data_IF_844898607950
#
_entry.id   IF_844898607950
#
_cell.length_a   1.000
_cell.length_b   1.000
_cell.length_c   1.000
_cell.angle_alpha   90.00
_cell.angle_beta   90.00
_cell.angle_gamma   90.00
#
_symmetry.space_group_name_H-M   'P 1'
#
loop_
_entity.id
_entity.type
_entity.pdbx_description
1 polymer ?
#
# COMPACT_ATOMS: atom_id res chain seq x y z
N UNK A 1 -8.02 -9.43 -10.70
CA UNK A 1 -8.76 -10.27 -9.21
C UNK A 1 -8.75 -9.39 -8.72
N UNK A 2 -9.35 -9.68 -7.32
CA UNK A 2 -9.53 -8.88 -6.35
C UNK A 2 -10.21 -9.37 -5.04
N UNK A 3 -9.21 -9.19 -4.21
CA UNK A 3 -9.54 -9.40 -2.62
C UNK A 3 -9.99 -8.88 -1.50
N UNK A 4 -10.63 -9.18 -0.94
CA UNK A 4 -11.18 -8.23 0.05
C UNK A 4 -10.43 -8.64 1.52
N UNK A 5 -9.66 -8.02 1.64
CA UNK A 5 -8.33 -8.27 3.45
C UNK A 5 -9.67 -7.75 4.22
N UNK A 6 -9.51 -8.21 5.62
CA UNK A 6 -10.14 -7.77 7.17
C UNK A 6 -10.32 -6.46 7.64
N UNK A 7 -9.93 -5.64 6.95
CA UNK A 7 -9.58 -4.53 6.68
C UNK A 7 -10.23 -3.79 5.25
N UNK A 8 -10.84 -2.55 5.80
CA UNK A 8 -12.06 -2.03 4.11
C UNK A 8 -10.94 -1.65 2.97
N UNK A 9 -10.58 -2.42 2.31
CA UNK A 9 -9.45 -2.22 1.63
C UNK A 9 -9.46 -3.24 0.37
N UNK A 10 -9.36 -2.80 -0.59
CA UNK A 10 -9.50 -3.34 -1.65
C UNK A 10 -8.20 -3.45 -3.03
N UNK A 11 -7.49 -4.88 -2.82
CA UNK A 11 -6.60 -5.14 -3.41
C UNK A 11 -6.99 -5.63 -4.95
N UNK A 12 -6.20 -4.77 -6.23
CA UNK A 12 -6.15 -4.84 -7.06
C UNK A 12 -5.07 -5.51 -7.97
N UNK A 13 -5.44 -6.71 -8.42
CA UNK A 13 -4.33 -7.04 -9.32
C UNK A 13 -4.24 -6.22 -11.13
N UNK A 14 -3.83 -5.71 -11.39
CA UNK A 14 -3.96 -4.93 -12.58
C UNK A 14 -3.45 -5.19 -13.93
N UNK A 15 -2.38 -5.70 -13.38
CA UNK A 15 -0.60 -5.94 -14.50
C UNK A 15 -1.38 -6.87 -15.65
N UNK A 16 -2.15 -7.36 -16.15
CA UNK A 16 -2.99 -7.67 -17.14
C UNK A 16 -3.67 -6.32 -18.17
N UNK A 17 -4.29 -5.72 -17.29
CA UNK A 17 -5.35 -4.75 -17.64
C UNK A 17 -4.28 -3.23 -17.70
N UNK A 18 -3.73 -2.75 -17.92
CA UNK A 18 -2.62 -1.65 -17.72
C UNK A 18 -3.12 -1.23 -18.75
N UNK A 19 -3.12 -2.19 -20.06
CA UNK A 19 -3.13 -1.36 -21.68
C UNK A 19 -4.40 -1.20 -21.92
N UNK A 20 -5.22 -1.55 -21.28
CA UNK A 20 -6.75 -1.06 -21.47
C UNK A 20 -6.93 0.06 -20.57
N UNK A 21 -6.41 0.51 -19.32
CA UNK A 21 -6.59 2.06 -18.85
C UNK A 21 -5.59 2.87 -19.08
N UNK A 22 -4.43 2.75 -20.63
CA UNK A 22 -3.69 3.38 -20.48
C UNK A 22 -2.63 3.90 -19.64
N UNK A 23 -2.23 2.50 -18.86
CA UNK A 23 -1.11 2.59 -17.88
C UNK A 23 -1.83 3.31 -16.82
N UNK A 24 -0.69 2.89 -15.69
CA UNK A 24 -1.18 2.89 -14.13
C UNK A 24 -1.82 4.21 -13.98
N UNK A 25 -0.75 5.55 -14.32
CA UNK A 25 -1.61 6.85 -13.71
C UNK A 25 -3.01 6.97 -14.45
N UNK A 26 -3.04 6.53 -15.44
CA UNK A 26 -5.21 6.83 -15.50
C UNK A 26 -5.33 6.38 -14.88
N UNK A 27 -5.08 4.70 -14.91
CA UNK A 27 -6.09 3.98 -13.98
C UNK A 27 -6.54 4.25 -12.78
N UNK A 28 -5.17 4.75 -12.02
CA UNK A 28 -5.24 5.17 -10.80
C UNK A 28 -6.36 6.73 -10.43
N UNK A 29 -6.12 7.60 -11.57
CA UNK A 29 -7.33 8.88 -11.66
C UNK A 29 -8.68 7.92 -11.92
N UNK A 30 -8.34 6.96 -12.85
CA UNK A 30 -10.23 6.57 -13.15
C UNK A 30 -10.78 6.02 -11.86
N UNK A 31 -10.07 4.97 -10.63
CA UNK A 31 -10.34 4.55 -9.39
C UNK A 31 -10.66 5.51 -8.62
N UNK A 32 -9.78 7.14 -8.17
CA UNK A 32 -10.16 7.88 -7.77
C UNK A 32 -11.38 8.77 -8.43
N UNK A 33 -11.61 8.63 -9.17
CA UNK A 33 -13.14 9.63 -10.01
C UNK A 33 -14.65 8.25 -9.85
N UNK A 34 -14.05 7.27 -9.48
CA UNK A 34 -15.06 6.02 -9.58
C UNK A 34 -15.39 5.68 -8.02
N UNK A 35 -14.16 6.55 -6.95
CA UNK A 35 -14.33 6.28 -5.35
C UNK A 35 -14.98 7.60 -5.51
N UNK A 36 -14.89 8.71 -5.58
CA UNK A 36 -15.11 9.69 -5.62
C UNK A 36 -17.06 10.22 -6.20
N UNK A 37 -17.41 9.28 -6.82
CA UNK A 37 -18.51 8.84 -7.69
C UNK A 37 -19.50 8.31 -6.70
N UNK A 38 -18.94 7.75 -5.52
CA UNK A 38 -20.17 7.10 -4.48
C UNK A 38 -19.88 7.76 -3.23
N UNK A 39 -19.02 8.86 -3.24
CA UNK A 39 -19.13 9.55 -2.24
C UNK A 39 -18.70 9.70 -0.85
N UNK A 40 -17.55 8.40 -1.34
CA UNK A 40 -16.68 8.37 -0.30
C UNK A 40 -14.98 8.57 -1.17
N UNK A 41 -14.48 8.88 0.19
CA UNK A 41 -12.77 9.03 0.38
C UNK A 41 -12.12 7.83 0.40
N UNK A 42 -11.29 7.49 -0.16
CA UNK A 42 -9.67 6.10 -0.53
C UNK A 42 -9.07 6.77 -0.63
N UNK A 43 -7.71 6.10 0.40
CA UNK A 43 -6.09 6.12 0.25
C UNK A 43 -5.92 5.24 -0.90
N UNK A 44 -5.34 5.47 -1.97
CA UNK A 44 -4.87 4.43 -2.99
C UNK A 44 -3.49 4.91 -3.32
N UNK A 45 -2.77 3.62 -3.26
CA UNK A 45 -1.66 3.23 -3.30
C UNK A 45 -1.51 2.28 -4.65
N UNK A 46 -0.44 2.57 -4.97
CA UNK A 46 0.16 1.19 -6.13
C UNK A 46 1.95 0.90 -5.59
N UNK A 47 1.84 -0.17 -5.74
CA UNK A 47 3.48 -0.99 -5.88
C UNK A 47 3.18 -2.00 -6.72
N UNK A 48 4.29 -2.85 -6.87
CA UNK A 48 5.17 -3.74 -7.10
C UNK A 48 4.23 -5.06 -6.87
N UNK A 49 3.74 -5.07 -5.41
CA UNK A 49 3.04 -6.29 -4.96
C UNK A 49 1.74 -6.38 -4.39
N UNK A 50 0.52 -6.99 -4.23
CA UNK A 50 -0.15 -6.96 -3.16
C UNK A 50 0.18 -6.33 -1.84
N UNK A 51 0.78 -6.86 -1.11
CA UNK A 51 1.26 -6.34 0.60
C UNK A 51 1.81 -5.18 0.67
N UNK A 52 2.64 -4.86 -0.11
CA UNK A 52 3.43 -3.40 -0.81
C UNK A 52 2.17 -2.23 -1.04
N UNK A 53 1.45 -2.92 -2.02
CA UNK A 53 0.53 -1.35 -2.04
C UNK A 53 -0.53 -0.90 -0.41
N UNK A 54 -0.71 -2.60 0.10
CA UNK A 54 -1.50 -2.33 0.87
C UNK A 54 -0.72 -1.61 1.78
N UNK A 55 0.39 -2.19 2.63
CA UNK A 55 0.69 -1.08 3.80
C UNK A 55 1.33 0.23 3.10
N UNK A 56 1.25 0.83 2.16
CA UNK A 56 1.51 1.73 1.63
C UNK A 56 0.19 2.80 1.23
N UNK A 57 -0.51 2.06 0.99
CA UNK A 57 -2.03 2.69 1.45
C UNK A 57 -2.57 3.32 2.77
N UNK A 58 -2.55 1.74 4.00
CA UNK A 58 -2.95 2.55 5.18
C UNK A 58 -1.73 3.08 5.66
N UNK A 59 -0.28 3.27 5.84
CA UNK A 59 0.52 3.71 6.06
C UNK A 59 0.88 5.34 5.85
N UNK A 60 0.81 5.34 4.80
CA UNK A 60 1.11 6.93 3.98
C UNK A 60 0.02 7.07 3.78
N UNK A 61 -1.65 6.74 3.65
CA UNK A 61 -2.78 6.87 2.81
C UNK A 61 -2.47 7.48 1.16
N UNK A 62 -2.12 6.97 0.44
CA UNK A 62 -1.37 6.09 -0.82
C UNK A 62 -0.22 6.76 -1.38
N UNK A 63 0.08 6.45 -2.51
CA UNK A 63 1.13 6.92 -3.25
C UNK A 63 1.57 6.23 -4.43
N UNK A 64 2.28 6.27 -5.30
CA UNK A 64 3.23 5.12 -6.17
C UNK A 64 4.54 4.88 -5.94
N UNK A 65 4.65 3.87 -5.64
CA UNK A 65 5.69 3.06 -5.13
C UNK A 65 6.09 1.43 -6.06
N UNK A 66 6.44 1.94 -7.56
CA UNK A 66 6.24 1.14 -8.61
C UNK A 66 7.69 0.44 -8.88
N UNK A 67 9.19 1.18 -7.82
CA UNK A 67 10.38 0.90 -8.68
C UNK A 67 10.72 0.16 -6.91
N UNK A 68 11.97 -0.79 -7.17
CA UNK A 68 12.70 -1.41 -5.92
C UNK A 68 12.69 0.15 -4.97
N UNK A 69 13.13 0.84 -5.64
CA UNK A 69 13.69 2.09 -4.87
C UNK A 69 12.75 3.31 -4.36
N UNK A 70 11.66 3.19 -5.22
CA UNK A 70 10.54 4.32 -4.17
C UNK A 70 9.77 3.27 -3.44
N UNK A 71 10.13 2.01 -3.19
CA UNK A 71 9.09 1.21 -2.28
C UNK A 71 10.14 1.44 -1.19
N UNK A 72 11.31 0.90 -0.87
CA UNK A 72 11.88 1.40 0.37
C UNK A 72 12.43 2.69 0.70
N UNK A 73 12.35 3.69 0.05
CA UNK A 73 11.59 5.02 0.53
C UNK A 73 10.45 5.25 1.17
N UNK A 74 9.29 4.55 0.59
CA UNK A 74 8.02 4.70 0.74
C UNK A 74 8.03 3.47 2.35
N UNK A 75 8.48 2.47 2.29
CA UNK A 75 8.42 1.70 3.53
C UNK A 75 9.73 1.99 4.81
N UNK A 76 10.72 2.55 4.74
CA UNK A 76 11.01 3.70 5.08
C UNK A 76 10.48 4.62 6.21
N UNK A 77 9.35 4.50 5.87
CA UNK A 77 8.25 5.71 6.18
C UNK A 77 6.84 4.91 6.79
N UNK A 78 6.42 3.90 6.54
CA UNK A 78 5.72 2.74 7.03
C UNK A 78 5.84 2.19 8.27
N UNK A 79 5.11 2.29 9.72
CA UNK A 79 5.27 1.66 10.56
C UNK A 79 4.96 0.00 10.49
N UNK A 80 5.50 -0.67 11.28
CA UNK A 80 5.68 -2.21 10.96
C UNK A 80 4.33 -2.50 11.69
N UNK A 81 4.30 -2.00 12.12
CA UNK A 81 2.39 -2.09 13.04
C UNK A 81 1.11 -2.16 12.17
N UNK A 82 1.33 -1.91 10.91
CA UNK A 82 0.44 -1.17 9.91
C UNK A 82 -0.13 -2.49 9.80
N UNK A 83 0.93 -3.58 9.01
CA UNK A 83 1.32 -5.04 8.75
C UNK A 83 0.18 -5.93 9.77
N UNK A 84 -0.86 -6.79 9.57
CA UNK A 84 -1.72 -6.96 10.24
C UNK A 84 -0.82 -8.33 11.16
N UNK A 85 -0.06 -8.82 10.31
CA UNK A 85 0.65 -10.12 11.18
C UNK A 85 1.90 -10.13 11.43
N UNK A 86 2.41 -8.19 11.80
CA UNK A 86 2.84 -7.65 12.28
C UNK A 86 3.04 -7.19 14.02
N UNK A 87 1.60 -6.92 13.98
CA UNK A 87 1.19 -6.38 15.40
C UNK A 87 1.30 -7.55 16.53
N UNK A 88 1.14 -8.99 16.38
CA UNK A 88 1.75 -9.63 17.18
C UNK A 88 3.34 -9.34 17.76
N UNK A 89 4.19 -8.83 17.38
CA UNK A 89 5.17 -8.51 17.40
C UNK A 89 5.45 -7.41 17.87
N UNK A 90 4.29 -6.52 18.13
CA UNK A 90 4.49 -4.91 18.01
C UNK A 90 5.46 -4.41 19.67
N UNK A 91 5.40 -5.44 20.54
CA UNK A 91 6.30 -4.57 21.67
C UNK A 91 7.64 -5.17 21.27
N UNK A 92 7.98 -6.37 21.08
CA UNK A 92 9.61 -6.72 21.29
C UNK A 92 9.70 -5.67 19.44
N UNK A 93 9.18 -5.33 18.83
CA UNK A 93 9.48 -3.97 17.78
C UNK A 93 10.41 -2.47 18.56
N UNK A 94 9.59 -2.25 19.21
CA UNK A 94 9.26 -1.26 20.15
C UNK A 94 10.61 -1.47 20.95
N UNK A 95 10.73 -2.19 21.85
CA UNK A 95 12.23 -2.49 22.91
C UNK A 95 12.96 -2.44 21.68
N UNK A 96 13.53 -2.86 20.41
CA UNK A 96 14.46 -2.82 19.44
C UNK A 96 14.63 -1.12 19.17
N UNK A 97 13.52 -0.37 19.34
CA UNK A 97 13.45 0.88 18.93
C UNK A 97 13.30 0.84 17.21
N UNK A 98 12.59 -0.52 16.85
CA UNK A 98 12.72 -0.47 15.24
C UNK A 98 11.00 -0.30 15.26
N UNK A 99 10.61 1.06 14.21
CA UNK A 99 9.31 1.23 14.19
C UNK A 99 9.29 1.00 12.74
N UNK A 100 9.83 1.10 11.38
CA UNK A 100 9.68 0.70 10.06
C UNK A 100 10.53 -0.21 9.91
N UNK A 101 10.17 -0.51 8.45
CA UNK A 101 11.10 -1.70 7.38
C UNK A 101 12.66 -1.05 7.57
N UNK A 102 12.78 0.10 7.37
CA UNK A 102 13.92 0.60 7.31
C UNK A 102 15.09 0.46 9.04
N UNK A 103 14.26 0.57 9.90
CA UNK A 103 14.32 0.16 11.00
C UNK A 103 15.38 -1.30 11.45
N UNK A 104 15.13 -2.72 10.67
CA UNK A 104 15.40 -3.62 10.64
C UNK A 104 16.53 -4.14 9.22
N UNK A 105 16.77 -2.64 8.80
CA UNK A 105 17.58 -3.08 7.91
C UNK A 105 19.16 -2.35 7.52
N UNK A 106 18.80 -2.00 9.14
CA UNK A 106 20.37 -1.37 9.75
C UNK A 106 21.12 -2.12 10.51
#
# INVERSE_FOLDING_TARGET
NVVDADEAVVLLDVTASLRLFHGIRALRRRVRDVVASFGVSAAISVASTGPAAWMVARGLRGGLALSARSLRRALARVPLVVAPDARRYATWFDELGCETLADLQR
#
